data_IF_726979203031
#
_entry.id   IF_726979203031
#
_cell.length_a   1.000
_cell.length_b   1.000
_cell.length_c   1.000
_cell.angle_alpha   90.00
_cell.angle_beta   90.00
_cell.angle_gamma   90.00
#
_symmetry.space_group_name_H-M   'P 1'
#
loop_
_entity.id
_entity.type
_entity.pdbx_description
1 polymer ?
#
# COMPACT_ATOMS: atom_id res chain seq x y z
N UNK A 1 -5.88 -12.23 9.42
CA UNK A 1 -5.25 -13.31 10.24
C UNK A 1 -6.45 -14.43 10.60
N UNK A 2 -6.11 -15.50 10.41
CA UNK A 2 -7.03 -16.73 10.25
C UNK A 2 -7.03 -17.23 11.78
N UNK A 3 -6.69 -16.79 12.93
CA UNK A 3 -7.20 -17.42 13.93
C UNK A 3 -7.85 -16.96 14.75
N UNK A 4 -8.93 -17.54 14.85
CA UNK A 4 -10.26 -17.33 15.79
C UNK A 4 -10.12 -17.73 17.00
N UNK A 5 -8.84 -17.41 17.97
CA UNK A 5 -9.52 -17.08 19.36
C UNK A 5 -9.05 -19.07 19.89
N UNK A 6 -8.85 -19.98 19.27
CA UNK A 6 -8.83 -21.29 19.74
C UNK A 6 -7.07 -21.18 19.54
N UNK A 7 -6.22 -21.61 18.75
CA UNK A 7 -4.97 -21.81 18.29
C UNK A 7 -4.60 -20.27 17.82
N UNK A 8 -3.84 -19.85 18.44
CA UNK A 8 -2.81 -19.00 18.12
C UNK A 8 -1.66 -19.22 16.93
N UNK A 9 -1.44 -19.31 15.72
CA UNK A 9 -0.69 -19.42 14.66
C UNK A 9 0.00 -18.86 13.86
N UNK A 10 0.88 -18.81 13.14
CA UNK A 10 1.45 -17.62 11.88
C UNK A 10 -0.26 -17.61 11.32
N UNK A 11 -0.01 -16.40 10.49
CA UNK A 11 -0.74 -15.78 9.57
C UNK A 11 -0.82 -16.86 8.34
N UNK A 12 -1.43 -16.99 7.23
CA UNK A 12 -1.26 -17.68 6.12
C UNK A 12 -0.56 -16.82 4.77
N UNK A 13 -0.72 -15.25 5.67
CA UNK A 13 -0.28 -14.09 4.99
C UNK A 13 1.22 -14.19 5.27
N UNK A 14 2.14 -14.40 6.44
CA UNK A 14 3.15 -14.34 6.85
C UNK A 14 4.24 -14.52 5.31
N UNK A 15 5.28 -13.84 5.82
CA UNK A 15 6.31 -13.77 4.54
C UNK A 15 5.65 -13.14 3.32
N UNK A 16 4.69 -12.25 3.05
CA UNK A 16 4.16 -11.93 1.81
C UNK A 16 4.09 -10.43 2.00
N UNK A 17 4.06 -9.67 0.49
CA UNK A 17 4.56 -8.54 0.15
C UNK A 17 3.25 -7.86 0.24
N UNK A 18 2.97 -6.57 0.86
CA UNK A 18 1.88 -6.24 0.58
C UNK A 18 2.39 -4.50 0.07
N UNK A 19 1.87 -3.79 -0.94
CA UNK A 19 1.50 -2.77 -1.60
C UNK A 19 0.06 -2.23 -1.85
N UNK A 20 0.05 -1.22 -1.48
CA UNK A 20 -1.70 -0.52 -1.32
C UNK A 20 -1.64 1.22 -2.63
N UNK A 21 -2.65 0.82 -3.62
CA UNK A 21 -2.99 2.18 -3.97
C UNK A 21 -4.07 2.41 -3.64
N UNK A 22 -4.46 3.54 -3.23
CA UNK A 22 -5.51 4.93 -2.91
C UNK A 22 -5.84 5.52 -3.43
N UNK A 23 -7.07 6.47 -3.45
CA UNK A 23 -7.07 7.53 -3.48
C UNK A 23 -8.12 8.16 -2.82
N UNK A 24 -8.08 9.70 -2.85
CA UNK A 24 -8.51 10.29 -1.97
C UNK A 24 -8.99 11.39 -2.48
N UNK A 25 -10.53 11.92 -1.36
CA UNK A 25 -10.37 13.91 -2.16
C UNK A 25 -9.50 14.82 -1.48
N UNK A 26 -8.61 14.57 -0.25
CA UNK A 26 -7.78 15.40 0.80
C UNK A 26 -6.90 15.31 0.35
N UNK A 27 -5.42 15.65 0.53
CA UNK A 27 -4.00 15.57 0.73
C UNK A 27 -4.04 14.43 1.10
N UNK A 28 -2.76 13.41 0.86
CA UNK A 28 -2.58 12.38 1.42
C UNK A 28 -2.01 12.36 2.68
N UNK A 29 -1.61 13.12 3.25
CA UNK A 29 -1.34 13.67 4.45
C UNK A 29 -2.51 14.19 5.56
N UNK A 30 -3.49 14.01 4.74
CA UNK A 30 -4.29 14.72 5.27
C UNK A 30 -5.67 13.35 5.61
N UNK A 31 -5.60 12.85 4.38
CA UNK A 31 -6.78 11.82 4.21
C UNK A 31 -6.13 10.33 4.50
N UNK A 32 -4.99 10.38 3.77
CA UNK A 32 -4.49 8.81 3.90
C UNK A 32 -3.33 8.26 4.79
N UNK A 33 -3.20 9.06 5.67
CA UNK A 33 -1.92 9.29 6.63
C UNK A 33 -2.38 8.03 7.78
N UNK A 34 -3.88 8.09 8.07
CA UNK A 34 -4.23 7.01 9.19
C UNK A 34 -4.22 5.88 8.58
N UNK A 35 -4.34 5.97 7.23
CA UNK A 35 -4.88 4.62 6.16
C UNK A 35 -3.50 3.92 6.12
N UNK A 36 -2.59 4.04 6.23
CA UNK A 36 -1.11 4.27 5.69
C UNK A 36 -0.75 3.44 7.48
N UNK A 37 -0.93 4.32 7.94
CA UNK A 37 -0.53 3.75 9.56
C UNK A 37 -1.09 2.29 9.82
N UNK A 38 -2.52 2.43 9.99
CA UNK A 38 -3.18 1.05 10.11
C UNK A 38 -2.68 -0.17 9.65
N UNK A 39 -2.23 0.25 8.53
CA UNK A 39 -1.74 -0.87 7.39
C UNK A 39 -0.61 -1.47 7.88
N UNK A 40 0.00 -0.81 7.93
CA UNK A 40 1.84 -0.93 7.81
C UNK A 40 1.48 -1.52 9.85
N UNK A 41 0.57 -1.30 10.33
CA UNK A 41 0.19 -2.06 11.58
C UNK A 41 0.36 -3.06 11.87
N UNK A 42 -0.55 -3.23 10.46
CA UNK A 42 -1.23 -4.91 10.36
C UNK A 42 -0.21 -5.82 9.72
N UNK A 43 0.55 -5.60 8.84
CA UNK A 43 1.62 -5.90 8.34
C UNK A 43 2.72 -6.48 9.35
N UNK A 44 3.09 -5.53 10.31
CA UNK A 44 4.05 -6.12 11.41
C UNK A 44 2.99 -7.30 12.39
N UNK A 45 1.27 -7.19 12.56
CA UNK A 45 1.02 -8.50 12.95
C UNK A 45 0.85 -9.52 12.29
N UNK A 46 0.63 -9.28 11.09
CA UNK A 46 0.65 -10.41 10.36
C UNK A 46 1.73 -11.02 9.89
N UNK A 47 2.94 -10.34 9.73
CA UNK A 47 4.22 -10.99 9.05
C UNK A 47 4.36 -10.15 7.93
N UNK A 48 3.32 -9.65 7.08
CA UNK A 48 3.28 -9.27 6.05
C UNK A 48 4.80 -7.86 5.52
N UNK A 49 5.06 -8.08 4.65
CA UNK A 49 6.45 -7.04 3.78
C UNK A 49 5.98 -5.72 3.58
N UNK A 50 6.14 -4.99 4.36
CA UNK A 50 5.48 -3.33 3.87
C UNK A 50 6.20 -3.07 2.33
N UNK A 51 5.02 -2.99 1.26
CA UNK A 51 6.29 -2.22 0.28
C UNK A 51 5.68 -0.79 -0.14
N UNK A 52 5.32 0.06 0.84
CA UNK A 52 4.73 1.03 -0.21
C UNK A 52 2.85 1.44 0.14
N UNK A 53 3.54 2.90 -0.63
CA UNK A 53 1.55 3.33 -0.51
C UNK A 53 1.77 4.39 -1.85
N UNK A 54 0.85 4.17 -2.80
CA UNK A 54 0.60 5.11 -3.49
C UNK A 54 -0.85 6.05 -3.50
N UNK A 55 -0.91 7.06 -3.30
CA UNK A 55 -1.93 7.91 -2.99
C UNK A 55 -2.51 8.51 -4.03
N UNK A 56 -3.62 8.59 -4.40
CA UNK A 56 -3.72 9.72 -5.65
C UNK A 56 -4.69 10.80 -5.28
N UNK A 57 -4.82 11.88 -5.53
CA UNK A 57 -5.51 12.65 -5.01
C UNK A 57 -6.90 13.21 -5.86
N UNK A 58 -8.34 12.55 -5.80
CA UNK A 58 -9.01 13.47 -6.65
C UNK A 58 -9.62 14.96 -6.24
N UNK A 59 -9.50 15.35 -7.54
CA UNK A 59 -9.54 16.91 -7.14
C UNK A 59 -11.07 17.28 -6.90
N UNK A 60 -12.01 16.21 -7.33
CA UNK A 60 -13.17 16.46 -7.85
C UNK A 60 -13.56 16.40 -9.38
N UNK A 61 -15.51 16.77 -9.03
CA UNK A 61 -15.65 16.94 -10.29
C UNK A 61 -14.97 17.58 -11.63
N UNK A 62 -15.04 17.83 -12.62
CA UNK A 62 -14.60 18.96 -13.88
C UNK A 62 -12.83 18.84 -13.37
N UNK A 63 -12.16 18.11 -13.03
CA UNK A 63 -10.52 18.42 -12.60
C UNK A 63 -10.10 16.89 -12.88
N UNK A 64 -9.45 16.13 -13.76
CA UNK A 64 -9.29 15.32 -14.61
C UNK A 64 -8.55 14.29 -13.43
N UNK A 65 -8.36 13.45 -12.84
CA UNK A 65 -7.87 12.24 -12.32
C UNK A 65 -6.33 12.14 -12.97
N UNK A 66 -6.59 11.67 -14.06
CA UNK A 66 -5.44 10.93 -14.91
C UNK A 66 -4.76 12.76 -15.02
N UNK A 67 -3.38 12.69 -14.47
CA UNK A 67 -2.33 13.79 -15.07
C UNK A 67 -1.16 13.04 -15.42
N UNK A 68 -0.57 13.68 -16.31
CA UNK A 68 1.03 13.10 -16.59
C UNK A 68 1.64 12.99 -15.31
N UNK A 69 1.60 13.77 -13.73
CA UNK A 69 2.00 13.82 -12.50
C UNK A 69 1.61 12.06 -12.05
N UNK A 70 0.70 11.78 -12.32
CA UNK A 70 -0.32 10.70 -12.11
C UNK A 70 0.54 9.64 -12.38
N UNK A 71 0.74 9.47 -13.44
CA UNK A 71 1.16 8.74 -14.46
C UNK A 71 2.16 8.52 -14.13
N UNK A 72 3.22 9.32 -13.99
CA UNK A 72 4.85 9.16 -13.72
C UNK A 72 4.62 8.02 -12.38
N UNK A 73 4.14 8.99 -11.27
CA UNK A 73 4.03 8.72 -10.07
C UNK A 73 3.79 6.91 -9.89
N UNK A 74 2.88 6.62 -10.53
CA UNK A 74 2.34 5.02 -10.46
C UNK A 74 3.42 4.68 -11.68
N UNK A 75 4.16 5.11 -12.60
CA UNK A 75 5.10 4.34 -13.09
C UNK A 75 6.68 3.82 -12.22
N UNK A 76 6.83 4.95 -11.37
CA UNK A 76 7.93 4.89 -10.32
C UNK A 76 7.29 4.14 -9.55
N UNK A 77 6.23 3.99 -9.13
CA UNK A 77 5.97 3.25 -8.41
C UNK A 77 5.76 1.80 -8.10
N UNK A 78 5.64 1.68 -9.67
CA UNK A 78 5.81 0.09 -9.46
C UNK A 78 7.14 -0.54 -10.01
N UNK A 79 8.17 0.82 -10.82
CA UNK A 79 9.19 0.22 -10.71
C UNK A 79 9.85 -0.04 -9.13
N UNK A 80 9.60 0.45 -8.45
CA UNK A 80 10.16 0.08 -7.03
C UNK A 80 9.63 -0.99 -6.43
N UNK A 81 8.33 -1.66 -6.91
CA UNK A 81 8.18 -2.78 -6.45
C UNK A 81 8.30 -3.62 -7.35
N UNK A 82 9.05 -3.61 -8.36
CA UNK A 82 9.89 -4.76 -9.39
C UNK A 82 10.92 -4.58 -8.78
N UNK A 83 12.03 -3.43 -8.69
CA UNK A 83 13.17 -3.53 -8.08
C UNK A 83 13.65 -4.38 -7.04
N UNK A 84 12.36 -4.18 -5.36
CA UNK A 84 12.03 -4.68 -4.40
C UNK A 84 12.19 -6.45 -4.28
N UNK A 85 10.82 -6.74 -5.75
CA UNK A 85 10.79 -8.36 -5.81
C UNK A 85 12.15 -9.03 -6.07
N UNK A 86 12.67 -8.00 -7.32
CA UNK A 86 14.16 -8.50 -7.95
C UNK A 86 14.90 -9.09 -6.56
N UNK A 87 15.59 -8.13 -6.13
CA UNK A 87 16.56 -7.60 -5.40
C UNK A 87 16.08 -9.07 -3.89
N UNK A 88 15.09 -9.50 -3.61
CA UNK A 88 14.51 -10.23 -2.70
C UNK A 88 14.72 -11.79 -3.34
N UNK A 89 14.47 -11.64 -4.80
CA UNK A 89 14.95 -13.30 -5.62
C UNK A 89 16.30 -13.70 -5.61
N UNK A 90 16.81 -12.68 -6.05
CA UNK A 90 18.34 -12.60 -5.99
C UNK A 90 19.24 -13.13 -4.78
#
# INVERSE_FOLDING_TARGET
>A
TKNYGRVKGPSLLRGKNLATVVTCGYPPEKGADLWEAGLRRWCRHSGLHWQGMLCGRDMGPGVPFLTQDKLAAARDFARSLIQKAGGEDL
#
